data_IF_011713909939
#
_entry.id   IF_011713909939
#
_cell.length_a   1.000
_cell.length_b   1.000
_cell.length_c   1.000
_cell.angle_alpha   90.00
_cell.angle_beta   90.00
_cell.angle_gamma   90.00
#
_symmetry.space_group_name_H-M   'P 1'
#
loop_
_entity.id
_entity.type
_entity.pdbx_description
1 polymer ?
#
# COMPACT_ATOMS: atom_id res chain seq x y z
N UNK A 1 -63.53 -37.32 -46.63
CA UNK A 1 -64.54 -38.51 -45.70
C UNK A 1 -63.64 -39.97 -45.63
N UNK A 2 -63.58 -39.78 -43.90
CA UNK A 2 -62.65 -41.34 -43.69
C UNK A 2 -62.56 -40.85 -41.69
N UNK A 3 -62.36 -41.97 -41.17
CA UNK A 3 -62.59 -41.87 -39.81
C UNK A 3 -61.70 -41.19 -38.61
N UNK A 4 -62.82 -40.23 -37.91
CA UNK A 4 -61.39 -40.25 -37.00
C UNK A 4 -61.75 -40.76 -35.53
N UNK A 5 -60.89 -41.93 -35.50
CA UNK A 5 -60.79 -42.83 -34.16
C UNK A 5 -59.21 -43.45 -34.67
N UNK A 6 -57.97 -43.00 -34.05
CA UNK A 6 -57.09 -43.21 -34.01
C UNK A 6 -56.53 -42.63 -32.56
N UNK A 7 -56.77 -43.70 -31.23
CA UNK A 7 -56.53 -43.15 -30.17
C UNK A 7 -54.41 -43.07 -30.19
N UNK A 8 -54.04 -43.16 -31.19
CA UNK A 8 -52.27 -42.91 -31.07
C UNK A 8 -51.68 -41.19 -30.59
N UNK A 9 -52.78 -40.50 -31.14
CA UNK A 9 -51.81 -39.41 -31.08
C UNK A 9 -51.95 -38.35 -29.58
N UNK A 10 -52.11 -38.84 -28.51
CA UNK A 10 -52.39 -38.82 -26.99
C UNK A 10 -50.79 -38.86 -26.38
N UNK A 11 -50.09 -39.59 -26.88
CA UNK A 11 -49.06 -40.10 -25.94
C UNK A 11 -47.54 -39.64 -26.73
N UNK A 12 -47.66 -38.53 -27.68
CA UNK A 12 -46.46 -38.66 -28.62
C UNK A 12 -45.83 -37.15 -28.55
N UNK A 13 -46.32 -36.48 -27.03
CA UNK A 13 -46.09 -35.03 -27.12
C UNK A 13 -45.26 -34.89 -25.40
N UNK A 14 -44.51 -35.76 -24.63
CA UNK A 14 -44.54 -35.52 -23.38
C UNK A 14 -42.90 -35.87 -23.09
N UNK A 15 -42.19 -36.01 -24.59
CA UNK A 15 -41.09 -36.53 -24.25
C UNK A 15 -39.77 -35.19 -24.93
N UNK A 16 -39.86 -33.84 -24.97
CA UNK A 16 -39.39 -33.21 -25.25
C UNK A 16 -38.42 -32.41 -23.64
N UNK A 17 -37.45 -33.01 -23.77
CA UNK A 17 -36.64 -32.60 -22.46
C UNK A 17 -36.75 -30.94 -22.89
N UNK A 18 -36.82 -30.10 -21.57
CA UNK A 18 -36.68 -28.93 -21.41
C UNK A 18 -35.11 -28.71 -21.68
N UNK A 19 -34.61 -27.10 -21.98
CA UNK A 19 -33.31 -27.37 -22.47
C UNK A 19 -33.03 -26.51 -20.91
N UNK A 20 -32.12 -27.19 -19.95
CA UNK A 20 -32.00 -27.02 -19.00
C UNK A 20 -31.08 -25.86 -18.93
N UNK A 21 -31.84 -24.39 -18.38
CA UNK A 21 -31.25 -23.14 -17.58
C UNK A 21 -30.08 -23.43 -17.12
N UNK A 22 -28.88 -24.07 -17.42
CA UNK A 22 -27.37 -23.81 -16.98
C UNK A 22 -27.38 -22.24 -16.52
N UNK A 23 -27.42 -21.94 -15.61
CA UNK A 23 -26.74 -20.42 -15.18
C UNK A 23 -25.12 -20.55 -15.03
N UNK A 24 -24.98 -20.44 -16.71
CA UNK A 24 -23.96 -20.06 -16.70
C UNK A 24 -23.66 -19.05 -16.58
N UNK A 25 -22.07 -18.64 -15.69
CA UNK A 25 -21.92 -17.36 -15.32
C UNK A 25 -21.87 -15.95 -16.44
N UNK A 26 -23.18 -15.41 -16.66
CA UNK A 26 -23.11 -14.48 -16.94
C UNK A 26 -22.42 -13.21 -16.94
N UNK A 27 -21.87 -13.17 -16.16
CA UNK A 27 -20.39 -12.81 -15.72
C UNK A 27 -18.72 -12.78 -16.93
N UNK A 28 -19.02 -13.86 -16.99
CA UNK A 28 -17.87 -14.77 -17.82
C UNK A 28 -18.33 -14.42 -19.70
N UNK A 29 -19.04 -14.59 -20.16
CA UNK A 29 -19.63 -14.24 -21.22
C UNK A 29 -19.76 -12.45 -21.86
N UNK A 30 -20.21 -12.04 -20.41
CA UNK A 30 -19.80 -10.09 -20.28
C UNK A 30 -18.39 -9.89 -20.86
N UNK A 31 -17.68 -10.46 -19.60
CA UNK A 31 -16.41 -10.25 -20.26
C UNK A 31 -15.75 -10.33 -21.18
N UNK A 32 -16.08 -11.42 -22.00
CA UNK A 32 -15.72 -11.88 -22.83
C UNK A 32 -15.90 -10.98 -24.50
N UNK A 33 -17.42 -10.39 -24.05
CA UNK A 33 -17.91 -9.85 -25.14
C UNK A 33 -17.29 -8.49 -24.93
N UNK A 34 -16.34 -7.65 -23.84
CA UNK A 34 -16.14 -6.55 -24.12
C UNK A 34 -14.87 -6.56 -24.20
N UNK A 35 -14.76 -5.97 -25.60
CA UNK A 35 -13.25 -5.69 -26.47
C UNK A 35 -12.19 -5.02 -25.47
N UNK A 36 -12.52 -4.04 -24.83
CA UNK A 36 -11.61 -2.92 -23.96
C UNK A 36 -11.13 -3.75 -22.69
N UNK A 37 -11.85 -5.33 -22.32
CA UNK A 37 -11.51 -5.95 -20.94
C UNK A 37 -11.06 -7.00 -21.59
N UNK A 38 -10.71 -7.76 -22.78
CA UNK A 38 -9.31 -8.79 -23.64
C UNK A 38 -8.25 -8.31 -23.15
N UNK A 39 -7.62 -9.01 -21.95
CA UNK A 39 -6.52 -9.02 -21.63
C UNK A 39 -5.55 -9.65 -23.01
N UNK A 40 -4.89 -9.09 -23.37
CA UNK A 40 -3.14 -9.06 -24.52
C UNK A 40 -3.25 -10.43 -24.04
N UNK A 41 -2.80 -11.37 -25.12
CA UNK A 41 -2.02 -12.80 -24.85
C UNK A 41 -1.33 -12.70 -23.88
N UNK A 42 -1.26 -13.09 -22.10
CA UNK A 42 -0.37 -13.64 -21.80
C UNK A 42 0.60 -13.99 -21.82
N UNK A 43 1.39 -13.70 -21.75
CA UNK A 43 2.77 -14.68 -21.70
C UNK A 43 2.54 -16.20 -21.87
N UNK A 44 2.53 -16.68 -22.60
CA UNK A 44 2.09 -18.32 -22.93
C UNK A 44 3.65 -18.83 -22.93
N UNK A 45 3.59 -20.17 -22.38
CA UNK A 45 5.02 -20.95 -22.39
C UNK A 45 5.94 -20.97 -24.00
N UNK A 46 4.82 -20.25 -24.76
CA UNK A 46 5.67 -20.14 -26.56
C UNK A 46 5.91 -18.54 -26.33
N UNK A 47 6.07 -18.13 -25.53
CA UNK A 47 6.02 -16.45 -25.83
C UNK A 47 6.51 -16.04 -24.66
N UNK A 48 7.18 -16.96 -23.73
CA UNK A 48 7.97 -17.03 -22.43
C UNK A 48 9.53 -16.87 -23.04
N UNK A 49 10.18 -16.11 -22.54
CA UNK A 49 11.83 -15.89 -23.54
C UNK A 49 12.59 -16.47 -22.62
N UNK A 50 12.19 -16.33 -21.41
CA UNK A 50 13.24 -16.87 -20.19
C UNK A 50 12.36 -18.27 -19.32
N UNK A 51 11.71 -18.93 -19.97
CA UNK A 51 10.45 -19.91 -19.74
C UNK A 51 10.54 -19.85 -18.03
N UNK A 52 10.09 -18.78 -17.28
CA UNK A 52 10.27 -18.65 -16.07
C UNK A 52 8.49 -18.99 -15.54
N UNK A 53 7.86 -19.10 -16.37
CA UNK A 53 6.69 -20.21 -15.97
C UNK A 53 6.62 -21.53 -15.73
N UNK A 54 8.20 -22.24 -15.80
CA UNK A 54 8.35 -23.50 -15.83
C UNK A 54 8.83 -23.60 -14.12
N UNK A 55 9.01 -22.54 -13.54
CA UNK A 55 9.58 -21.79 -12.46
C UNK A 55 8.10 -22.11 -10.94
N UNK A 56 7.20 -21.81 -12.09
CA UNK A 56 5.83 -21.65 -10.96
C UNK A 56 5.82 -23.38 -10.08
N UNK A 57 5.26 -23.06 -8.87
CA UNK A 57 5.09 -23.83 -7.83
C UNK A 57 3.68 -24.22 -7.93
N UNK A 58 2.67 -24.84 -7.94
CA UNK A 58 0.97 -24.80 -8.25
C UNK A 58 0.92 -24.98 -6.25
N UNK A 59 -0.01 -24.58 -5.58
CA UNK A 59 -0.36 -25.11 -4.48
C UNK A 59 -0.04 -26.74 -4.06
N UNK A 60 -0.49 -27.49 -5.26
CA UNK A 60 -0.45 -28.81 -5.12
C UNK A 60 0.84 -28.99 -4.89
N UNK A 61 2.14 -28.22 -5.19
CA UNK A 61 3.27 -28.89 -5.55
C UNK A 61 3.98 -28.43 -3.97
N UNK A 62 3.54 -27.29 -3.63
CA UNK A 62 3.98 -26.55 -2.05
C UNK A 62 3.40 -27.71 -0.95
N UNK A 63 2.32 -28.19 -0.96
CA UNK A 63 1.68 -28.93 -0.08
C UNK A 63 2.68 -30.83 -0.37
N UNK A 64 2.92 -30.54 -1.40
CA UNK A 64 3.80 -32.16 -1.55
C UNK A 64 5.11 -31.69 -1.30
N UNK A 65 6.03 -30.48 -1.28
CA UNK A 65 6.55 -30.06 -0.59
C UNK A 65 6.84 -29.81 1.30
N UNK A 66 6.27 -29.69 1.63
CA UNK A 66 5.13 -29.75 2.89
C UNK A 66 5.05 -31.46 3.31
N UNK A 67 4.37 -32.25 2.43
CA UNK A 67 4.23 -33.33 2.89
C UNK A 67 5.59 -34.27 3.10
N UNK A 68 6.48 -33.86 2.02
CA UNK A 68 8.18 -34.64 2.07
C UNK A 68 9.02 -34.56 2.95
N UNK A 69 8.62 -33.02 3.48
CA UNK A 69 9.54 -32.92 4.62
C UNK A 69 8.97 -32.93 6.19
N UNK A 70 7.55 -33.14 6.11
CA UNK A 70 7.13 -33.66 6.96
C UNK A 70 7.28 -35.13 7.27
N UNK A 71 7.30 -35.58 6.62
CA UNK A 71 7.65 -37.51 6.00
C UNK A 71 9.16 -37.53 6.99
N UNK A 72 9.84 -36.58 6.76
CA UNK A 72 11.68 -36.71 7.04
C UNK A 72 11.60 -36.61 8.97
N UNK A 73 9.95 -36.22 9.48
CA UNK A 73 10.28 -36.05 10.50
C UNK A 73 9.88 -37.24 11.75
N UNK A 74 9.71 -38.46 11.09
CA UNK A 74 9.58 -39.63 11.53
C UNK A 74 10.55 -40.70 11.56
N UNK A 75 11.75 -40.06 11.15
CA UNK A 75 12.98 -41.19 11.15
C UNK A 75 13.74 -40.94 12.30
N UNK A 76 13.76 -39.95 12.68
CA UNK A 76 14.95 -39.73 14.03
C UNK A 76 14.57 -38.18 14.86
N UNK A 77 13.91 -38.97 16.13
CA UNK A 77 13.67 -38.15 16.89
C UNK A 77 14.23 -37.23 18.12
N UNK A 78 14.83 -36.69 18.32
CA UNK A 78 14.73 -35.49 20.01
C UNK A 78 14.08 -34.29 19.44
N UNK A 79 13.19 -33.66 20.51
CA UNK A 79 12.00 -32.88 20.15
C UNK A 79 12.95 -31.29 19.98
N UNK A 80 14.16 -31.43 19.76
CA UNK A 80 14.75 -29.63 19.22
C UNK A 80 14.99 -29.68 18.01
N UNK A 81 14.95 -31.37 17.41
CA UNK A 81 15.25 -30.81 15.92
C UNK A 81 13.97 -30.79 15.37
N UNK A 82 13.42 -31.43 15.66
CA UNK A 82 11.70 -30.99 14.88
C UNK A 82 11.66 -29.66 14.68
N UNK A 83 11.55 -28.87 15.86
CA UNK A 83 11.16 -27.48 16.14
C UNK A 83 12.56 -26.88 14.57
N UNK A 84 13.30 -26.93 14.63
CA UNK A 84 14.54 -26.28 13.52
C UNK A 84 13.92 -27.05 12.27
N UNK A 85 13.38 -28.06 12.10
CA UNK A 85 13.16 -28.82 10.72
C UNK A 85 11.94 -28.26 10.29
N UNK A 86 10.90 -27.56 11.27
CA UNK A 86 9.78 -26.90 10.82
C UNK A 86 9.89 -25.68 10.69
N UNK A 87 11.01 -24.90 11.34
CA UNK A 87 11.16 -23.19 10.49
C UNK A 87 11.76 -23.10 9.46
N UNK A 88 12.51 -24.39 9.13
CA UNK A 88 13.69 -24.53 7.56
C UNK A 88 12.04 -25.02 6.45
N UNK A 89 11.27 -25.61 6.68
CA UNK A 89 9.82 -25.90 5.80
C UNK A 89 9.39 -24.81 5.60
N UNK A 90 9.20 -24.23 7.02
CA UNK A 90 7.99 -22.47 6.88
C UNK A 90 8.77 -21.41 5.72
N UNK A 91 9.88 -21.31 6.11
CA UNK A 91 11.05 -20.50 5.23
C UNK A 91 10.90 -21.25 3.78
N UNK A 92 11.09 -22.42 3.74
CA UNK A 92 11.21 -23.14 2.04
C UNK A 92 9.75 -22.53 1.44
N UNK A 93 8.64 -22.66 2.03
CA UNK A 93 7.23 -22.38 1.21
C UNK A 93 6.96 -20.75 1.50
N UNK A 94 7.51 -20.00 2.56
CA UNK A 94 7.22 -18.69 2.09
C UNK A 94 8.49 -18.32 1.08
N UNK A 95 9.73 -18.83 0.67
CA UNK A 95 10.49 -18.71 -0.27
C UNK A 95 9.91 -19.07 -1.68
N UNK A 96 9.48 -20.17 -1.63
CA UNK A 96 8.77 -20.41 -3.02
C UNK A 96 7.24 -19.48 -3.18
N UNK A 97 6.52 -19.15 -2.52
CA UNK A 97 5.38 -18.13 -2.64
C UNK A 97 5.89 -16.75 -2.69
N UNK A 98 7.11 -16.27 -2.14
CA UNK A 98 7.74 -14.80 -2.78
C UNK A 98 8.31 -15.06 -4.44
N UNK A 99 8.81 -16.47 -4.47
CA UNK A 99 8.95 -16.80 -5.86
C UNK A 99 8.38 -16.87 -6.91
N UNK A 100 7.15 -17.46 -6.54
CA UNK A 100 5.67 -17.34 -7.65
C UNK A 100 5.37 -16.08 -7.45
N UNK A 101 5.17 -15.39 -6.66
CA UNK A 101 4.43 -13.66 -6.69
C UNK A 101 5.57 -12.99 -7.64
N UNK A 102 7.07 -13.01 -7.77
CA UNK A 102 7.59 -12.43 -8.12
C UNK A 102 7.59 -13.03 -9.94
N UNK A 103 8.28 -14.12 -10.01
CA UNK A 103 7.48 -14.91 -11.32
C UNK A 103 5.81 -14.57 -12.27
N UNK A 104 4.70 -14.45 -11.35
CA UNK A 104 4.14 -13.70 -11.53
C UNK A 104 3.58 -11.90 -12.10
N UNK A 105 4.57 -11.40 -11.10
CA UNK A 105 4.70 -10.40 -11.39
C UNK A 105 5.48 -9.70 -12.91
N UNK A 106 6.41 -10.52 -13.45
CA UNK A 106 7.70 -10.70 -14.10
C UNK A 106 6.32 -11.23 -15.41
N UNK A 107 5.65 -12.02 -15.41
CA UNK A 107 5.25 -12.45 -16.61
C UNK A 107 4.15 -11.80 -16.80
N UNK A 108 3.25 -10.48 -16.28
CA UNK A 108 2.71 -10.11 -16.08
C UNK A 108 2.50 -8.78 -16.72
N UNK A 109 1.35 -8.84 -18.22
CA UNK A 109 1.74 -8.05 -18.86
C UNK A 109 1.49 -6.35 -18.60
N UNK A 110 2.18 -5.53 -18.90
CA UNK A 110 2.02 -4.07 -18.89
C UNK A 110 1.04 -3.07 -18.82
N UNK A 111 0.29 -3.69 -19.68
CA UNK A 111 -1.26 -3.20 -19.61
C UNK A 111 -1.84 -4.02 -18.74
N UNK A 112 -2.18 -5.15 -18.18
CA UNK A 112 -2.63 -5.79 -17.01
C UNK A 112 -2.31 -4.87 -16.02
N UNK A 113 -1.28 -4.53 -15.88
CA UNK A 113 -0.58 -3.55 -14.13
C UNK A 113 -1.20 -2.12 -14.52
N UNK A 114 -1.46 -1.69 -15.84
CA UNK A 114 -2.70 -0.05 -15.88
C UNK A 114 -3.99 -0.38 -15.93
N UNK A 115 -4.22 -1.26 -16.21
CA UNK A 115 -5.70 -1.82 -16.49
C UNK A 115 -5.88 -2.24 -14.91
N UNK A 116 -4.99 -2.64 -14.04
CA UNK A 116 -5.43 -2.96 -12.49
C UNK A 116 -5.48 -1.37 -11.75
N UNK A 117 -4.34 -1.02 -12.06
CA UNK A 117 -4.19 0.38 -11.29
C UNK A 117 -5.39 1.58 -11.75
N UNK A 118 -6.13 1.42 -13.01
CA UNK A 118 -7.33 2.12 -13.44
C UNK A 118 -8.29 1.34 -13.06
N UNK A 119 -8.75 0.20 -13.02
CA UNK A 119 -9.86 -0.54 -12.08
C UNK A 119 -9.74 -0.46 -10.40
N UNK A 120 -8.77 -0.50 -9.45
CA UNK A 120 -8.63 0.11 -8.74
C UNK A 120 -9.38 1.49 -8.57
N UNK A 121 -8.91 2.16 -9.21
CA UNK A 121 -9.12 3.48 -9.23
C UNK A 121 -10.80 3.70 -9.34
N UNK A 122 -11.46 3.09 -10.52
CA UNK A 122 -12.79 3.00 -11.02
C UNK A 122 -13.71 2.20 -10.13
N UNK A 123 -13.25 0.76 -9.51
CA UNK A 123 -14.18 0.37 -8.32
C UNK A 123 -14.49 0.78 -7.59
N UNK A 124 -14.26 1.91 -6.91
CA UNK A 124 -14.36 2.89 -5.78
C UNK A 124 -16.22 2.19 -5.84
N UNK A 125 -16.46 1.81 -5.25
CA UNK A 125 -18.47 1.18 -4.80
C UNK A 125 -18.48 2.19 -3.93
N UNK A 126 -19.73 2.13 -4.02
CA UNK A 126 -20.47 3.39 -2.91
C UNK A 126 -20.05 2.93 -1.48
N UNK A 127 -19.59 1.77 -1.41
CA UNK A 127 -19.59 1.20 0.19
C UNK A 127 -17.84 2.07 0.29
N UNK A 128 -17.33 1.70 -0.56
CA UNK A 128 -16.04 2.39 -0.77
C UNK A 128 -16.01 4.20 -0.02
N UNK A 129 -16.56 4.93 -1.11
CA UNK A 129 -16.75 5.73 -1.00
C UNK A 129 -17.65 6.73 0.72
N UNK A 130 -18.47 5.82 0.46
CA UNK A 130 -19.12 5.84 2.40
C UNK A 130 -17.90 5.66 3.31
N UNK A 131 -17.23 4.31 3.11
CA UNK A 131 -16.60 4.04 3.94
C UNK A 131 -15.36 5.28 4.52
N UNK A 132 -14.65 5.99 3.02
CA UNK A 132 -13.20 7.03 2.95
C UNK A 132 -14.11 8.35 3.71
N UNK A 133 -15.14 8.35 3.02
CA UNK A 133 -16.26 10.09 3.29
C UNK A 133 -16.42 10.21 5.08
N UNK A 134 -17.07 8.64 5.41
CA UNK A 134 -17.69 8.98 6.41
C UNK A 134 -16.41 8.35 7.81
N UNK A 135 -15.42 7.88 7.51
CA UNK A 135 -14.67 7.94 8.51
C UNK A 135 -13.38 9.40 8.72
N UNK A 136 -13.69 10.02 7.23
CA UNK A 136 -13.19 11.46 7.38
C UNK A 136 -14.05 12.36 8.05
N UNK A 137 -15.28 12.55 8.19
CA UNK A 137 -16.48 13.02 8.75
C UNK A 137 -16.55 12.56 9.61
N UNK A 138 -16.46 11.21 10.81
CA UNK A 138 -16.29 10.81 11.50
C UNK A 138 -15.24 11.23 12.80
N UNK A 139 -13.92 11.25 11.95
CA UNK A 139 -12.57 11.87 12.48
C UNK A 139 -12.84 13.57 12.99
N UNK A 140 -13.44 14.32 12.09
CA UNK A 140 -13.74 15.46 12.34
C UNK A 140 -14.41 15.85 13.68
N UNK A 141 -15.65 14.99 13.65
CA UNK A 141 -16.68 15.12 14.79
C UNK A 141 -15.80 14.87 15.97
N UNK A 142 -15.23 13.71 15.93
CA UNK A 142 -13.72 13.03 16.91
C UNK A 142 -13.35 13.85 17.63
N UNK A 143 -12.37 14.77 16.52
CA UNK A 143 -11.84 15.85 16.87
C UNK A 143 -12.31 16.95 17.87
N UNK A 144 -13.48 17.27 17.17
CA UNK A 144 -14.36 18.04 18.33
C UNK A 144 -14.77 17.80 19.42
N UNK A 145 -15.06 16.60 19.75
CA UNK A 145 -15.18 15.83 20.88
C UNK A 145 -14.23 15.57 21.42
N UNK A 146 -13.13 15.83 21.48
CA UNK A 146 -11.50 15.62 21.99
C UNK A 146 -11.42 17.07 22.45
N UNK A 147 -11.83 18.11 21.48
CA UNK A 147 -10.93 19.52 21.97
C UNK A 147 -11.81 19.53 22.95
N UNK A 148 -13.68 19.30 22.95
CA UNK A 148 -14.09 19.93 24.20
C UNK A 148 -13.58 18.97 25.49
N UNK A 149 -13.40 17.78 25.56
CA UNK A 149 -12.84 16.81 26.65
C UNK A 149 -11.49 17.76 26.83
N UNK A 150 -10.53 17.82 26.33
CA UNK A 150 -9.08 18.67 26.87
C UNK A 150 -9.08 19.74 27.44
N UNK A 151 -10.34 20.94 26.41
CA UNK A 151 -10.65 21.80 27.27
C UNK A 151 -10.85 21.75 28.89
N UNK A 152 -12.63 21.22 28.44
CA UNK A 152 -13.12 21.18 30.35
C UNK A 152 -11.87 19.97 31.24
N UNK A 153 -11.41 19.25 30.83
CA UNK A 153 -10.76 18.00 31.56
C UNK A 153 -9.44 19.14 32.20
N UNK A 154 -9.01 19.70 31.51
CA UNK A 154 -7.38 20.25 32.27
C UNK A 154 -6.48 19.67 31.60
N UNK A 155 -6.90 18.24 31.17
CA UNK A 155 -5.85 17.10 31.50
C UNK A 155 -4.58 16.86 30.42
N UNK A 156 -3.32 16.94 30.69
CA UNK A 156 -2.61 17.24 29.76
C UNK A 156 -2.15 15.61 28.67
N UNK A 157 -2.27 14.52 29.14
CA UNK A 157 -2.74 13.43 28.29
C UNK A 157 -3.74 13.23 27.39
N UNK A 158 -4.96 14.31 27.47
CA UNK A 158 -6.27 14.11 26.66
C UNK A 158 -6.02 15.17 26.01
N UNK A 159 -5.03 16.28 26.29
CA UNK A 159 -4.60 17.61 24.93
C UNK A 159 -3.21 16.70 24.00
N UNK A 160 -2.79 15.68 24.58
CA UNK A 160 -1.71 14.68 23.17
C UNK A 160 -3.03 14.24 22.34
N UNK A 161 -3.50 13.75 23.30
CA UNK A 161 -4.25 12.60 22.22
C UNK A 161 -5.15 13.66 21.23
N UNK A 162 -5.91 14.79 21.44
CA UNK A 162 -6.55 16.26 20.84
C UNK A 162 -5.59 16.49 19.82
N UNK A 163 -4.04 16.86 20.12
CA UNK A 163 -3.14 16.93 19.27
C UNK A 163 -3.59 16.44 18.00
N UNK A 164 -3.16 15.03 17.98
CA UNK A 164 -3.12 13.62 17.19
C UNK A 164 -4.62 14.02 16.40
N UNK A 165 -5.55 13.58 17.06
CA UNK A 165 -7.31 13.92 16.31
C UNK A 165 -7.12 15.23 15.57
N UNK A 166 -6.82 16.31 15.97
CA UNK A 166 -6.59 17.44 15.20
C UNK A 166 -6.11 17.58 13.52
N UNK A 167 -4.58 17.22 14.08
CA UNK A 167 -4.02 17.35 12.93
C UNK A 167 -4.06 16.00 12.16
N UNK A 168 -4.84 14.94 12.11
CA UNK A 168 -4.85 13.79 11.51
C UNK A 168 -5.90 14.07 10.35
N UNK A 169 -6.80 14.63 10.21
CA UNK A 169 -7.87 15.58 9.23
C UNK A 169 -6.94 16.37 9.01
N UNK A 170 -5.90 16.86 9.26
CA UNK A 170 -5.20 18.18 8.87
C UNK A 170 -4.02 17.99 7.78
N UNK A 171 -3.39 16.51 8.17
CA UNK A 171 -2.69 15.23 7.40
C UNK A 171 -3.23 15.31 5.93
N UNK A 172 -4.19 15.08 5.84
CA UNK A 172 -5.16 14.61 5.20
C UNK A 172 -5.74 15.55 3.92
N UNK A 173 -6.21 16.92 4.88
CA UNK A 173 -6.32 18.26 4.15
C UNK A 173 -5.06 18.59 3.18
N UNK A 174 -3.75 18.70 3.96
CA UNK A 174 -2.68 18.80 3.26
C UNK A 174 -2.25 18.08 1.67
N UNK A 175 -2.36 16.54 1.94
CA UNK A 175 -2.44 15.65 1.14
C UNK A 175 -2.99 16.03 -0.03
N UNK A 176 -4.26 16.16 0.05
CA UNK A 176 -5.36 16.88 -0.85
C UNK A 176 -5.38 18.09 -1.83
N UNK A 177 -4.71 19.12 -0.35
CA UNK A 177 -4.23 19.93 -1.27
C UNK A 177 -2.50 19.85 -2.12
N UNK A 178 -2.05 19.19 -2.25
CA UNK A 178 -0.83 18.92 -2.56
C UNK A 178 -1.02 18.50 -3.40
N UNK A 179 -2.16 17.02 -4.04
CA UNK A 179 -2.09 16.23 -5.28
C UNK A 179 -2.82 17.55 -6.03
N UNK A 180 -4.13 17.99 -5.60
CA UNK A 180 -4.78 19.61 -6.48
C UNK A 180 -3.89 20.33 -6.98
N UNK A 181 -2.28 20.46 -6.05
CA UNK A 181 -1.38 21.51 -6.85
C UNK A 181 -0.21 20.97 -7.50
N UNK A 182 -0.02 19.40 -7.42
CA UNK A 182 0.09 18.61 -8.64
C UNK A 182 -0.18 18.53 -10.07
N UNK A 183 -1.64 18.51 -9.64
CA UNK A 183 -2.20 17.90 -10.84
C UNK A 183 -2.57 18.87 -11.51
N UNK A 184 -2.29 20.25 -11.14
CA UNK A 184 -2.39 21.84 -11.96
C UNK A 184 -0.75 22.79 -12.03
N UNK A 185 -0.16 21.20 -12.63
CA UNK A 185 1.27 21.47 -12.98
C UNK A 185 1.25 22.15 -15.06
N UNK A 186 1.99 23.78 -14.95
CA UNK A 186 2.44 23.99 -16.06
C UNK A 186 3.73 23.23 -16.27
N UNK A 187 3.89 22.16 -17.79
CA UNK A 187 4.70 21.95 -17.75
C UNK A 187 5.79 22.88 -18.59
N UNK A 188 5.64 24.05 -19.11
CA UNK A 188 7.12 25.53 -19.00
C UNK A 188 7.45 25.46 -17.98
N UNK A 189 7.18 25.57 -17.03
CA UNK A 189 7.56 26.11 -15.80
C UNK A 189 8.69 24.78 -14.71
N UNK A 190 8.05 23.48 -14.70
CA UNK A 190 8.37 22.31 -14.11
C UNK A 190 8.70 21.27 -14.75
N UNK A 191 9.49 20.99 -15.86
CA UNK A 191 9.39 20.22 -16.71
C UNK A 191 9.46 18.35 -16.12
N UNK A 192 9.75 18.13 -14.92
CA UNK A 192 10.27 17.40 -13.99
C UNK A 192 8.64 17.28 -12.80
N UNK A 193 7.82 17.70 -13.19
CA UNK A 193 6.45 17.77 -12.71
C UNK A 193 7.09 18.47 -11.46
N UNK A 194 5.39 18.44 -10.23
CA UNK A 194 5.71 18.69 -9.27
C UNK A 194 5.47 17.49 -8.02
N UNK A 195 5.51 16.48 -8.49
CA UNK A 195 5.43 15.04 -7.47
C UNK A 195 6.29 15.32 -5.89
N UNK A 196 6.79 15.83 -6.01
CA UNK A 196 7.95 16.18 -4.79
C UNK A 196 7.69 17.07 -3.87
N UNK A 197 6.75 17.88 -4.61
CA UNK A 197 5.60 18.72 -3.22
C UNK A 197 4.70 17.95 -2.39
N UNK A 198 4.47 16.91 -2.51
CA UNK A 198 3.85 16.13 -2.00
C UNK A 198 4.73 16.00 -0.82
N UNK A 199 6.08 15.16 -0.65
CA UNK A 199 6.64 14.92 0.04
C UNK A 199 6.92 16.00 1.04
N UNK A 200 7.25 16.73 0.02
CA UNK A 200 7.77 18.19 1.16
C UNK A 200 6.73 18.29 1.94
N UNK A 201 5.30 18.85 1.79
CA UNK A 201 4.43 18.88 2.60
C UNK A 201 4.33 17.57 3.62
N UNK A 202 4.40 16.47 3.57
CA UNK A 202 4.59 15.60 4.50
C UNK A 202 5.78 15.83 5.80
N UNK A 203 7.19 16.11 4.99
CA UNK A 203 8.17 16.43 5.59
C UNK A 203 8.11 17.66 6.89
N UNK A 204 7.41 18.76 6.01
CA UNK A 204 6.23 19.99 6.96
C UNK A 204 5.53 19.32 8.31
N UNK A 205 4.88 19.41 7.80
CA UNK A 205 4.07 18.18 8.57
C UNK A 205 4.41 17.62 9.43
N UNK A 206 4.82 17.12 9.50
CA UNK A 206 5.94 15.75 10.58
C UNK A 206 7.01 16.86 11.47
N UNK A 207 7.63 17.32 10.65
CA UNK A 207 8.38 18.21 11.98
C UNK A 207 7.38 19.73 12.83
N UNK A 208 6.07 19.99 11.99
CA UNK A 208 5.07 20.53 13.26
C UNK A 208 4.37 19.63 13.28
N UNK A 209 4.26 17.98 13.48
CA UNK A 209 4.13 17.46 14.76
C UNK A 209 5.09 17.12 15.74
N UNK A 210 6.57 16.97 15.36
CA UNK A 210 7.48 16.70 15.83
C UNK A 210 7.34 18.11 17.43
N UNK A 211 7.40 19.20 16.38
CA UNK A 211 6.96 20.39 17.51
C UNK A 211 6.29 20.73 18.15
N UNK A 212 4.91 20.24 18.25
CA UNK A 212 3.74 20.28 18.73
C UNK A 212 4.13 19.36 19.93
N UNK A 213 4.62 17.56 19.67
CA UNK A 213 4.84 17.16 20.54
C UNK A 213 5.55 17.34 21.57
N UNK A 214 7.15 18.36 21.11
CA UNK A 214 8.07 18.71 21.96
C UNK A 214 7.57 20.17 23.17
N UNK A 215 6.75 20.46 22.59
CA UNK A 215 5.66 21.71 23.67
C UNK A 215 5.08 20.61 24.68
N UNK A 216 4.62 19.77 24.21
CA UNK A 216 3.48 19.09 25.19
C UNK A 216 4.42 18.13 26.24
N UNK A 217 5.65 17.58 25.77
CA UNK A 217 6.23 17.51 26.58
C UNK A 217 7.14 18.05 27.40
N UNK A 218 7.17 19.38 27.06
CA UNK A 218 7.63 20.72 27.89
C UNK A 218 6.82 21.21 28.90
N UNK A 219 5.57 20.98 28.59
CA UNK A 219 4.77 21.57 29.47
C UNK A 219 4.66 20.25 30.20
N UNK A 220 4.50 19.09 30.14
CA UNK A 220 3.91 18.30 31.08
C UNK A 220 5.19 17.78 31.95
N UNK A 221 6.67 18.41 31.66
CA UNK A 221 7.89 17.91 32.09
C UNK A 221 7.19 19.23 33.42
N UNK A 222 7.18 20.38 32.94
CA UNK A 222 6.87 21.70 34.01
C UNK A 222 5.83 21.46 34.74
N UNK A 223 4.81 21.05 34.46
CA UNK A 223 3.46 20.05 35.43
C UNK A 223 4.21 19.23 36.47
N UNK A 224 4.81 18.39 36.11
CA UNK A 224 5.56 17.33 37.07
C UNK A 224 6.70 17.90 38.28
N UNK A 225 7.07 19.30 37.28
CA UNK A 225 8.58 19.72 37.89
C UNK A 225 8.01 20.45 39.33
N UNK A 226 6.59 21.51 39.03
CA UNK A 226 6.08 21.98 39.50
C UNK A 226 5.16 21.78 40.87
N UNK A 227 5.09 19.87 40.52
CA UNK A 227 4.39 19.55 41.90
C UNK A 227 3.11 19.77 42.29
N UNK A 228 2.11 18.64 42.27
CA UNK A 228 1.06 18.90 42.73
C UNK A 228 0.80 19.81 44.41
N UNK A 229 0.62 21.13 44.81
CA UNK A 229 0.48 21.66 46.05
C UNK A 229 -0.42 20.55 46.89
N UNK A 230 -0.86 19.52 46.95
CA UNK A 230 -1.42 19.14 47.95
C UNK A 230 -3.15 18.95 47.67
N UNK A 231 -3.78 19.25 46.56
CA UNK A 231 -5.01 19.17 45.46
C UNK A 231 -4.83 17.48 44.60
N UNK A 232 -5.44 17.07 45.54
CA UNK A 232 -5.26 15.57 44.92
C UNK A 232 -6.45 15.18 43.56
N UNK A 233 -6.81 16.01 43.58
CA UNK A 233 -7.92 16.81 42.27
C UNK A 233 -8.39 17.92 41.93
N UNK A 234 -7.31 18.13 40.34
CA UNK A 234 -7.79 18.49 39.34
C UNK A 234 -9.43 18.28 39.15
N UNK A 235 -10.37 18.91 39.33
CA UNK A 235 -11.95 18.29 39.26
C UNK A 235 -11.54 17.22 38.16
N UNK A 236 -12.13 15.98 38.77
CA UNK A 236 -12.11 14.77 37.51
C UNK A 236 -13.71 15.02 37.55
N UNK A 237 -13.61 15.77 35.86
CA UNK A 237 -14.78 16.18 34.98
C UNK A 237 -15.15 14.91 34.04
N UNK A 238 -16.03 14.03 35.49
CA UNK A 238 -16.60 12.65 34.80
C UNK A 238 -17.77 13.07 33.24
N UNK A 239 -17.72 14.48 33.09
CA UNK A 239 -18.29 14.46 31.54
C UNK A 239 -17.22 13.95 30.31
N UNK A 240 -15.95 14.75 31.03
CA UNK A 240 -15.04 14.84 29.92
C UNK A 240 -14.24 13.19 29.91
N UNK A 241 -14.43 12.68 30.83
CA UNK A 241 -14.35 11.37 30.62
C UNK A 241 -14.67 10.46 29.55
N UNK A 242 -16.21 11.10 30.10
CA UNK A 242 -17.73 10.20 29.28
C UNK A 242 -17.42 10.66 28.16
N UNK A 243 -17.16 11.75 27.33
CA UNK A 243 -16.73 12.21 26.06
C UNK A 243 -15.89 11.52 25.37
N UNK A 244 -14.34 10.83 25.84
CA UNK A 244 -13.42 10.46 26.02
C UNK A 244 -13.75 9.06 25.46
N UNK A 245 -14.52 8.71 26.18
CA UNK A 245 -14.86 7.20 26.66
C UNK A 245 -16.21 7.02 25.55
N UNK A 246 -17.24 7.75 24.98
CA UNK A 246 -17.77 7.84 23.56
C UNK A 246 -16.96 7.66 22.88
N UNK A 247 -16.07 8.66 22.53
CA UNK A 247 -15.04 8.42 21.13
C UNK A 247 -14.27 7.46 20.76
N UNK A 248 -14.05 6.81 21.92
CA UNK A 248 -13.20 5.67 22.53
C UNK A 248 -14.16 4.90 21.44
N UNK A 249 -15.51 4.75 22.15
CA UNK A 249 -16.03 3.92 21.77
C UNK A 249 -16.80 3.91 20.28
N UNK A 250 -17.15 5.12 19.62
CA UNK A 250 -16.88 5.64 18.46
C UNK A 250 -16.14 5.03 17.38
N UNK A 251 -14.70 5.10 17.58
CA UNK A 251 -13.66 4.83 17.10
C UNK A 251 -13.25 3.24 16.61
N UNK A 252 -13.15 2.98 18.14
CA UNK A 252 -13.79 0.93 18.37
C UNK A 252 -14.64 0.81 17.09
N UNK A 253 -16.00 1.66 17.32
CA UNK A 253 -16.83 0.92 16.28
C UNK A 253 -16.62 0.86 14.47
N UNK A 254 -15.88 2.08 14.87
CA UNK A 254 -15.00 2.11 12.95
C UNK A 254 -13.92 1.54 13.01
N UNK A 255 -13.35 0.67 13.78
CA UNK A 255 -12.08 -0.08 13.64
C UNK A 255 -12.80 -1.71 13.09
N UNK A 256 -13.92 -1.91 14.35
CA UNK A 256 -14.98 -3.22 13.32
C UNK A 256 -15.23 -2.95 12.25
N UNK A 257 -15.86 -1.88 11.88
CA UNK A 257 -16.34 -1.85 10.73
C UNK A 257 -15.24 -1.96 9.74
N UNK A 258 -14.34 -1.46 9.49
CA UNK A 258 -13.24 -1.32 8.77
C UNK A 258 -12.86 -2.83 8.75
N UNK A 259 -12.28 -3.23 9.98
CA UNK A 259 -12.09 -4.63 10.21
C UNK A 259 -12.84 -5.65 9.47
N UNK A 260 -14.02 -5.87 9.20
CA UNK A 260 -14.92 -7.18 8.71
C UNK A 260 -14.67 -6.39 7.00
N UNK A 261 -14.59 -5.44 6.39
CA UNK A 261 -13.99 -5.00 5.16
C UNK A 261 -12.42 -4.93 4.72
N UNK A 262 -11.78 -5.44 5.52
CA UNK A 262 -9.94 -5.28 5.29
C UNK A 262 -9.39 -5.89 4.21
N UNK A 263 -10.43 -7.07 3.90
CA UNK A 263 -10.10 -8.25 3.25
C UNK A 263 -10.66 -7.67 1.54
N UNK A 264 -11.50 -6.79 1.35
CA UNK A 264 -11.90 -6.58 0.58
C UNK A 264 -11.53 -5.27 -0.54
N UNK A 265 -10.86 -4.44 0.25
CA UNK A 265 -10.51 -3.33 -0.20
C UNK A 265 -9.23 -2.61 0.50
N UNK A 266 -7.91 -2.56 -0.23
CA UNK A 266 -6.14 -2.37 -0.11
C UNK A 266 -6.23 -0.92 1.03
N UNK A 267 -7.18 0.07 0.38
CA UNK A 267 -6.95 1.44 1.41
C UNK A 267 -8.22 1.28 2.70
N UNK A 268 -8.93 0.15 2.26
CA UNK A 268 -10.03 -0.22 3.79
C UNK A 268 -9.09 -0.57 4.73
N UNK A 269 -7.75 -1.57 4.61
CA UNK A 269 -6.84 -1.78 5.24
C UNK A 269 -6.27 -0.82 6.15
N UNK A 270 -5.44 0.11 4.84
CA UNK A 270 -4.74 1.22 5.69
C UNK A 270 -5.81 1.95 6.45
N UNK A 271 -6.78 2.29 5.82
CA UNK A 271 -7.41 3.27 7.13
C UNK A 271 -7.71 2.21 8.72
N UNK A 272 -8.11 0.82 8.41
CA UNK A 272 -8.35 -0.09 9.62
C UNK A 272 -6.60 0.32 10.30
N UNK A 273 -5.29 0.02 9.82
CA UNK A 273 -4.53 0.51 10.12
C UNK A 273 -4.38 1.34 11.28
N UNK A 274 -4.76 2.47 10.36
CA UNK A 274 -4.91 3.90 11.62
C UNK A 274 -5.90 4.13 12.46
N UNK A 275 -6.96 3.62 12.28
CA UNK A 275 -8.31 3.45 13.23
C UNK A 275 -7.71 2.37 14.51
N UNK A 276 -6.61 1.38 14.18
CA UNK A 276 -6.02 0.77 15.41
C UNK A 276 -5.09 1.65 16.14
N UNK A 277 -3.79 2.19 15.31
CA UNK A 277 -3.17 2.94 15.61
C UNK A 277 -4.03 4.28 16.85
N UNK A 278 -4.56 4.71 16.13
CA UNK A 278 -5.10 5.73 16.75
C UNK A 278 -6.05 5.08 18.28
N UNK A 279 -6.34 4.13 18.14
CA UNK A 279 -6.94 3.39 19.64
C UNK A 279 -6.05 3.31 20.23
N UNK A 280 -4.99 2.74 19.87
CA UNK A 280 -3.93 2.98 21.05
C UNK A 280 -3.51 4.04 21.45
N UNK A 281 -3.02 5.33 21.12
CA UNK A 281 -2.85 6.09 21.77
C UNK A 281 -3.47 6.69 22.00
N UNK A 282 -5.35 6.86 21.96
CA UNK A 282 -6.71 7.73 22.61
C UNK A 282 -6.79 6.73 23.39
N UNK A 283 -6.76 5.36 23.95
CA UNK A 283 -6.63 4.58 24.79
C UNK A 283 -6.02 4.66 25.93
N UNK A 284 -4.63 5.18 25.66
CA UNK A 284 -3.31 5.31 26.14
C UNK A 284 -3.53 6.51 27.10
N UNK A 285 -3.82 7.26 26.21
CA UNK A 285 -4.12 8.60 26.91
C UNK A 285 -5.10 8.60 28.08
N UNK A 286 -6.56 8.03 27.76
CA UNK A 286 -7.56 8.02 28.43
C UNK A 286 -7.35 7.03 30.15
N UNK A 287 -6.59 6.32 29.69
CA UNK A 287 -5.96 5.43 30.71
C UNK A 287 -4.77 6.11 31.92
N UNK A 288 -4.39 6.56 31.15
CA UNK A 288 -3.22 7.70 32.38
C UNK A 288 -3.99 8.71 32.93
N UNK A 289 -5.14 9.40 32.07
CA UNK A 289 -6.09 10.74 32.62
C UNK A 289 -6.70 10.28 33.84
N UNK A 290 -7.36 9.37 33.86
CA UNK A 290 -8.31 8.44 34.56
C UNK A 290 -7.28 8.01 35.67
N UNK A 291 -6.42 7.26 35.49
CA UNK A 291 -5.55 6.89 36.79
C UNK A 291 -4.74 8.37 37.41
N UNK A 292 -4.52 9.06 36.72
CA UNK A 292 -3.96 10.26 36.97
C UNK A 292 -4.85 11.28 38.06
N UNK A 293 -6.26 11.10 37.63
CA UNK A 293 -6.89 11.82 38.66
C UNK A 293 -7.62 10.98 39.64
N UNK A 294 -7.72 9.56 39.83
CA UNK A 294 -8.36 9.25 40.77
C UNK A 294 -6.78 8.01 41.36
N UNK A 295 -6.05 7.81 41.36
CA UNK A 295 -4.86 7.04 41.68
C UNK A 295 -3.60 8.05 42.06
N UNK A 296 -3.07 8.78 41.11
CA UNK A 296 -1.77 9.41 41.70
C UNK A 296 -1.61 10.37 40.57
N UNK A 297 -1.49 11.74 40.96
CA UNK A 297 -1.37 12.45 40.14
C UNK A 297 -0.39 13.04 39.09
N UNK A 298 0.85 12.27 39.46
CA UNK A 298 1.55 12.33 38.56
C UNK A 298 1.46 11.74 37.08
N UNK A 299 0.96 10.70 37.60
CA UNK A 299 0.28 9.39 36.19
C UNK A 299 -0.18 10.44 34.95
N UNK A 300 -0.74 11.46 35.02
CA UNK A 300 -1.47 11.85 34.14
C UNK A 300 -0.21 12.92 33.20
N UNK A 301 0.37 13.68 33.99
CA UNK A 301 1.97 14.55 33.15
C UNK A 301 2.78 13.62 32.99
N UNK A 302 2.92 12.22 33.34
CA UNK A 302 3.70 11.25 32.81
C UNK A 302 3.40 10.11 31.79
N UNK A 303 2.22 10.03 31.47
CA UNK A 303 1.47 9.64 30.27
C UNK A 303 1.65 10.47 29.38
N UNK A 304 1.58 11.58 29.33
CA UNK A 304 1.63 12.92 28.28
C UNK A 304 2.95 12.48 27.82
N UNK A 305 3.72 13.00 28.79
CA UNK A 305 5.11 12.71 28.47
C UNK A 305 5.60 11.18 27.22
N UNK A 306 5.39 10.48 27.67
CA UNK A 306 5.83 8.55 27.52
C UNK A 306 4.63 8.81 25.57
N UNK A 307 3.44 9.20 25.82
CA UNK A 307 2.55 9.92 24.60
C UNK A 307 3.32 10.96 23.24
N UNK A 308 3.76 11.80 24.17
CA UNK A 308 4.25 12.94 23.07
C UNK A 308 5.67 12.39 22.38
N UNK A 309 6.92 11.42 23.41
CA UNK A 309 8.00 11.02 23.11
C UNK A 309 7.50 10.53 21.80
N UNK A 310 6.14 9.34 21.86
CA UNK A 310 6.49 8.45 20.63
C UNK A 310 5.63 8.86 19.71
N UNK A 311 4.76 9.63 19.66
CA UNK A 311 4.55 10.24 18.66
C UNK A 311 5.50 11.51 17.66
N UNK A 312 5.91 11.59 18.73
CA UNK A 312 7.60 12.62 18.02
C UNK A 312 8.44 11.67 17.63
N UNK A 313 8.67 10.34 17.94
CA UNK A 313 9.41 9.36 17.51
C UNK A 313 9.15 8.76 15.95
N UNK A 314 7.37 8.06 16.17
CA UNK A 314 6.77 8.39 14.94
C UNK A 314 7.52 9.00 13.68
N UNK A 315 6.93 11.04 14.19
CA UNK A 315 7.15 11.38 12.93
C UNK A 315 7.97 11.51 12.90
N UNK A 316 9.14 11.24 13.26
CA UNK A 316 10.99 11.83 12.64
C UNK A 316 11.02 10.70 12.01
N UNK A 317 10.93 9.25 11.98
CA UNK A 317 11.05 8.58 11.49
C UNK A 317 10.11 8.47 10.02
N UNK A 318 8.69 8.99 9.72
CA UNK A 318 8.56 9.12 8.96
C UNK A 318 8.77 10.42 7.73
N UNK A 319 9.41 11.16 8.58
CA UNK A 319 10.25 12.46 8.14
C UNK A 319 11.56 11.93 7.48
N UNK A 320 12.04 10.72 8.17
CA UNK A 320 13.13 10.33 7.10
C UNK A 320 13.05 9.80 6.43
N UNK A 321 11.76 8.78 6.16
CA UNK A 321 11.28 8.10 4.99
C UNK A 321 11.27 8.61 3.50
N UNK A 322 10.72 10.11 3.75
CA UNK A 322 10.06 11.08 3.09
C UNK A 322 11.32 11.70 2.53
N UNK A 323 11.82 12.22 3.28
CA UNK A 323 13.47 12.65 3.08
C UNK A 323 14.06 11.76 2.39
N UNK A 324 14.35 10.20 2.49
CA UNK A 324 15.02 9.21 1.72
C UNK A 324 13.88 9.64 -0.13
N UNK A 325 12.99 9.82 -0.34
CA UNK A 325 12.09 9.69 -1.13
C UNK A 325 12.68 10.79 -2.28
N UNK A 326 12.64 12.24 -1.48
CA UNK A 326 13.35 13.38 -1.78
C UNK A 326 14.76 13.09 -2.34
N UNK A 327 15.82 12.68 -1.40
CA UNK A 327 16.78 12.64 -2.02
C UNK A 327 16.96 11.68 -3.62
N UNK A 328 16.48 10.67 -3.45
CA UNK A 328 16.43 9.73 -4.69
C UNK A 328 17.21 8.48 -4.32
N UNK A 329 16.52 7.71 -3.06
CA UNK A 329 16.53 6.20 -2.64
C UNK A 329 16.12 5.62 -4.47
N UNK A 330 16.97 4.46 -3.96
CA UNK A 330 16.97 3.47 -4.97
C UNK A 330 15.67 2.67 -5.12
N UNK A 331 14.89 2.65 -6.21
CA UNK A 331 13.65 1.93 -6.35
C UNK A 331 14.11 0.22 -5.67
N UNK A 332 12.88 -0.38 -5.28
CA UNK A 332 12.77 -1.85 -4.58
C UNK A 332 13.63 -2.91 -5.28
N UNK A 333 14.07 -4.18 -5.06
CA UNK A 333 15.13 -4.73 -5.72
C UNK A 333 13.55 -5.43 -7.07
N UNK A 334 12.28 -5.68 -6.69
CA UNK A 334 11.28 -6.62 -7.64
C UNK A 334 10.86 -5.45 -8.45
N UNK A 335 10.86 -4.20 -7.98
CA UNK A 335 10.84 -3.09 -8.86
C UNK A 335 12.02 -3.40 -10.05
N UNK A 336 13.28 -3.09 -9.78
CA UNK A 336 14.54 -3.31 -10.61
C UNK A 336 14.19 -4.67 -11.47
N UNK A 337 14.30 -5.43 -10.68
CA UNK A 337 13.94 -7.09 -11.81
C UNK A 337 12.91 -6.50 -12.97
N UNK A 338 12.16 -6.03 -12.38
CA UNK A 338 10.68 -5.83 -13.53
C UNK A 338 11.33 -4.95 -14.56
N UNK A 339 11.25 -3.79 -14.34
CA UNK A 339 12.01 -2.80 -15.48
C UNK A 339 13.10 -3.64 -16.39
N UNK A 340 14.13 -4.52 -15.60
CA UNK A 340 15.10 -5.12 -16.45
C UNK A 340 14.44 -6.10 -17.19
N UNK A 341 13.51 -6.66 -16.69
CA UNK A 341 12.44 -8.33 -17.18
C UNK A 341 11.83 -7.54 -18.57
N UNK A 342 11.29 -6.39 -18.43
CA UNK A 342 10.54 -5.48 -19.51
C UNK A 342 11.51 -5.15 -20.36
N UNK A 343 12.25 -4.97 -20.35
CA UNK A 343 13.32 -4.18 -20.74
C UNK A 343 14.18 -5.01 -21.67
N UNK A 344 14.47 -6.03 -21.10
CA UNK A 344 15.36 -7.21 -22.24
C UNK A 344 14.33 -8.09 -22.83
N UNK A 345 12.95 -8.27 -22.74
CA UNK A 345 11.52 -9.15 -23.45
C UNK A 345 11.06 -7.81 -24.95
N UNK A 346 11.63 -6.53 -24.60
CA UNK A 346 10.73 -5.88 -25.77
C UNK A 346 10.61 -5.80 -27.11
N UNK A 347 12.10 -6.23 -27.62
CA UNK A 347 12.66 -6.43 -28.37
C UNK A 347 13.47 -6.98 -29.01
N UNK A 348 13.57 -8.08 -30.42
CA UNK A 348 15.06 -8.66 -30.83
C UNK A 348 15.87 -8.31 -30.78
N UNK A 349 15.86 -7.16 -30.82
CA UNK A 349 17.17 -5.50 -31.29
C UNK A 349 17.82 -5.26 -30.47
N UNK A 350 17.28 -5.68 -29.71
CA UNK A 350 18.13 -5.21 -27.59
C UNK A 350 18.43 -6.62 -27.51
N UNK A 351 20.29 -6.82 -27.83
CA UNK A 351 21.32 -7.91 -27.58
C UNK A 351 21.54 -7.80 -26.31
N UNK A 352 21.71 -6.51 -25.15
CA UNK A 352 21.59 -6.95 -23.75
C UNK A 352 21.27 -5.99 -23.10
N UNK A 353 21.52 -5.70 -22.11
CA UNK A 353 21.34 -4.87 -21.03
C UNK A 353 22.55 -4.30 -20.41
N UNK A 354 22.88 -2.87 -20.33
CA UNK A 354 24.55 -2.57 -19.64
C UNK A 354 24.18 -2.13 -18.13
N UNK A 355 22.98 -0.98 -18.48
CA UNK A 355 22.55 -1.02 -16.82
C UNK A 355 21.42 -0.21 -16.78
N UNK A 356 20.71 -0.61 -15.19
CA UNK A 356 19.00 -0.01 -15.30
C UNK A 356 19.46 0.42 -13.89
N UNK A 357 18.44 1.71 -13.63
CA UNK A 357 18.50 2.23 -12.31
C UNK A 357 17.25 2.71 -12.54
N UNK A 358 16.63 2.72 -11.00
CA UNK A 358 15.23 3.45 -10.82
C UNK A 358 15.65 4.02 -9.45
N UNK A 359 14.86 5.12 -9.18
CA UNK A 359 15.45 6.21 -8.00
C UNK A 359 14.24 6.75 -8.00
N UNK A 360 13.66 7.01 -6.46
CA UNK A 360 12.53 8.47 -6.34
C UNK A 360 13.05 9.61 -6.58
N UNK A 361 11.74 9.95 -7.29
CA UNK A 361 11.87 11.57 -7.00
C UNK A 361 10.30 12.34 -6.59
N UNK A 362 10.40 12.08 -5.15
CA UNK A 362 9.10 11.97 -4.39
C UNK A 362 8.59 10.95 -4.55
N UNK A 363 6.91 11.23 -4.60
CA UNK A 363 6.57 9.53 -4.67
C UNK A 363 6.48 8.68 -6.03
N UNK A 364 7.28 9.22 -6.81
CA UNK A 364 7.08 8.47 -8.36
C UNK A 364 8.60 8.20 -8.65
N UNK A 365 8.84 7.50 -9.50
CA UNK A 365 10.41 6.26 -10.22
C UNK A 365 10.72 7.11 -11.56
N UNK A 366 11.45 7.53 -11.14
CA UNK A 366 12.83 7.91 -12.78
C UNK A 366 13.61 6.31 -13.17
N UNK A 367 13.48 6.35 -13.98
CA UNK A 367 13.91 5.25 -14.42
C UNK A 367 15.34 5.74 -15.48
N UNK A 368 16.41 4.93 -15.89
CA UNK A 368 17.21 5.33 -16.49
C UNK A 368 17.74 3.73 -16.57
N UNK A 369 17.30 3.36 -18.76
CA UNK A 369 17.79 1.99 -18.78
C UNK A 369 18.76 2.67 -20.01
N UNK A 370 20.10 1.41 -19.76
CA UNK A 370 21.45 1.51 -21.10
C UNK A 370 21.00 0.33 -22.04
N UNK A 371 20.50 0.40 -23.19
CA UNK A 371 20.09 -0.99 -23.98
C UNK A 371 21.39 -0.78 -24.56
N UNK A 372 21.54 -2.16 -25.54
CA UNK A 372 23.11 -2.33 -26.03
C UNK A 372 22.33 -3.20 -27.74
N UNK A 373 22.32 -2.44 -28.89
CA UNK A 373 21.93 -2.63 -29.91
C UNK A 373 23.39 -2.72 -30.68
N UNK A 374 23.35 -3.48 -31.97
CA UNK A 374 24.10 -3.68 -33.35
C UNK A 374 24.32 -2.15 -33.58
N UNK A 375 25.65 -2.38 -33.93
CA UNK A 375 26.00 -1.39 -34.57
C UNK A 375 25.45 -0.56 -36.18
N UNK A 376 25.96 -1.57 -36.62
CA UNK A 376 24.90 -1.30 -38.02
C UNK A 376 23.78 -1.32 -37.95
N UNK A 377 22.52 -1.40 -37.19
CA UNK A 377 21.25 -0.95 -36.99
C UNK A 377 21.54 0.25 -37.40
N UNK A 378 20.18 1.23 -38.56
CA UNK A 378 19.74 2.90 -38.75
C UNK A 378 19.41 3.20 -37.28
N UNK A 379 20.18 4.59 -37.49
CA UNK A 379 19.72 5.68 -36.07
C UNK A 379 18.24 5.26 -35.85
N UNK A 380 17.37 5.36 -36.78
CA UNK A 380 15.77 5.12 -37.16
C UNK A 380 15.42 3.70 -36.25
N UNK A 381 15.54 2.99 -36.52
CA UNK A 381 15.21 1.58 -35.83
C UNK A 381 16.00 1.35 -34.68
N UNK A 382 16.94 1.72 -34.23
CA UNK A 382 17.42 2.01 -32.87
C UNK A 382 16.47 3.31 -32.33
N UNK A 383 16.42 4.04 -32.55
CA UNK A 383 15.91 4.79 -31.94
C UNK A 383 13.96 4.72 -32.05
N UNK A 384 13.22 4.27 -32.56
CA UNK A 384 12.04 3.61 -33.06
C UNK A 384 11.71 2.44 -31.78
N UNK A 385 12.85 1.40 -31.62
CA UNK A 385 12.97 0.81 -30.83
C UNK A 385 13.36 1.36 -29.20
N UNK A 386 13.61 2.47 -29.22
CA UNK A 386 14.14 2.57 -27.83
C UNK A 386 13.30 3.45 -27.47
N UNK A 387 12.51 4.25 -28.31
CA UNK A 387 11.57 5.61 -27.65
C UNK A 387 9.91 4.42 -27.51
N UNK A 388 9.79 3.22 -28.15
CA UNK A 388 8.89 2.31 -28.19
C UNK A 388 9.41 1.82 -26.66
N UNK A 389 10.44 1.66 -26.08
CA UNK A 389 10.74 0.68 -24.67
C UNK A 389 10.46 1.78 -23.84
N UNK A 390 10.73 2.92 -24.03
CA UNK A 390 10.67 4.25 -22.82
C UNK A 390 9.00 4.50 -22.98
N UNK A 391 8.04 4.79 -24.03
CA UNK A 391 6.71 4.91 -23.66
C UNK A 391 6.22 3.36 -22.89
N UNK A 392 6.93 2.04 -23.01
CA UNK A 392 6.60 0.78 -22.32
C UNK A 392 7.01 1.55 -20.71
N UNK A 393 8.04 1.69 -20.50
CA UNK A 393 8.44 1.58 -19.20
C UNK A 393 7.64 3.34 -18.56
N UNK A 394 7.02 4.04 -19.24
CA UNK A 394 6.61 5.32 -18.90
C UNK A 394 5.13 5.41 -18.48
N UNK A 395 4.57 3.80 -19.02
CA UNK A 395 3.13 3.46 -19.05
C UNK A 395 2.95 3.21 -17.42
N UNK A 396 4.03 2.63 -16.75
CA UNK A 396 3.97 1.70 -15.47
C UNK A 396 3.14 2.63 -14.44
N UNK A 397 2.41 2.34 -13.28
CA UNK A 397 1.78 3.42 -12.91
C UNK A 397 2.56 4.22 -11.76
N UNK A 398 3.59 3.99 -11.47
CA UNK A 398 4.66 4.26 -10.42
C UNK A 398 5.94 5.38 -11.21
N UNK A 399 5.75 4.99 -12.97
CA UNK A 399 7.39 5.69 -13.39
C UNK A 399 6.42 7.21 -13.22
N UNK A 400 7.42 8.29 -13.70
CA UNK A 400 6.84 9.57 -13.71
C UNK A 400 7.59 9.64 -15.13
N UNK A 401 8.84 9.09 -15.39
CA UNK A 401 9.78 9.17 -16.24
C UNK A 401 10.99 8.16 -16.90
N UNK A 402 10.94 8.04 -17.96
CA UNK A 402 11.94 6.81 -18.10
C UNK A 402 12.85 7.69 -19.33
N UNK A 403 14.48 7.14 -19.37
CA UNK A 403 15.15 7.47 -20.16
C UNK A 403 16.23 6.37 -20.20
N UNK A 404 15.94 5.80 -21.97
CA UNK A 404 16.50 5.01 -22.59
C UNK A 404 17.99 5.44 -23.01
N UNK A 405 18.60 5.28 -22.55
CA UNK A 405 20.22 5.11 -23.54
C UNK A 405 20.84 4.16 -24.68
N UNK A 406 20.61 4.52 -25.68
CA UNK A 406 21.70 3.48 -26.68
C UNK A 406 23.03 2.75 -26.73
N UNK A 407 23.46 2.19 -26.40
CA UNK A 407 24.72 2.20 -26.38
C UNK A 407 24.68 0.66 -27.68
N UNK A 408 26.14 0.82 -28.16
CA UNK A 408 26.67 -0.29 -29.08
C UNK A 408 27.81 -1.07 -28.73
N UNK A 409 28.40 -1.27 -27.54
CA UNK A 409 29.28 -1.70 -26.63
C UNK A 409 29.02 -1.93 -25.36
N UNK A 410 29.26 -2.89 -24.76
CA UNK A 410 29.25 -3.00 -23.16
C UNK A 410 30.31 -2.93 -22.62
N UNK A 411 31.72 -2.49 -23.44
CA UNK A 411 33.06 -2.57 -22.48
C UNK A 411 33.23 -0.66 -21.33
N UNK A 412 32.13 0.39 -21.95
CA UNK A 412 32.51 1.22 -22.01
C UNK A 412 32.07 1.51 -20.01
N UNK A 413 33.06 1.99 -18.82
CA UNK A 413 32.49 2.43 -17.95
C UNK A 413 31.42 3.77 -18.06
N UNK A 414 30.55 4.15 -16.87
CA UNK A 414 29.72 4.89 -16.73
C UNK A 414 30.36 6.68 -17.52
N UNK A 415 30.10 7.11 -18.85
CA UNK A 415 30.90 8.07 -18.69
C UNK A 415 30.81 9.65 -18.39
N UNK A 416 29.42 9.31 -17.14
CA UNK A 416 29.26 10.70 -16.37
C UNK A 416 30.02 10.35 -15.32
N UNK A 417 31.06 11.16 -14.91
CA UNK A 417 32.01 11.43 -14.21
C UNK A 417 30.78 11.97 -12.99
N UNK A 418 30.75 10.96 -11.49
CA UNK A 418 29.84 11.66 -10.36
C UNK A 418 31.16 12.48 -9.68
N UNK A 419 30.59 13.51 -9.94
CA UNK A 419 31.27 14.72 -9.28
C UNK A 419 31.70 14.71 -7.56
N UNK A 420 31.52 13.40 -7.03
CA UNK A 420 31.63 13.22 -5.66
C UNK A 420 33.38 12.17 -6.07
N UNK A 421 33.79 12.30 -7.17
CA UNK A 421 35.55 11.86 -7.72
C UNK A 421 36.21 13.06 -8.37
N UNK A 422 35.61 13.97 -8.59
CA UNK A 422 36.58 15.29 -8.52
C UNK A 422 36.95 15.70 -7.29
#
# INVERSE_FOLDING_TARGET
MTDPRDPDLHNALSLRPRPAFTHRDSTEQARAADIELQSLPSYTDANDPYSLRHGLKTATDLDTIRANTSRKRTAGCTPVAAGKEAWKTRKLEEFYETQNENISRLLKPVDDHVREAKEKQDSEALQFKIAVHGSFAANIILAGLQLYAAISSGSLSLFTTLADAIFDPMSNLTLILCARAVNRVDPRRWPSGKARIETAGNIAFSFLMTAVSLILIVLSARDLAAGNGGKLTADFHLASAIVVGVAFCTKLSLFFYCWALRNTYSQIRILWEDHRNDLFINGFGLMTSILGAKVRWWIDPMGAIILSCLIAFLWLRTATSEFKLLIGVTADTAMLQHLTYISMTHSPLILSLDTVRAWHSGPRLIVEVDIVMDQEQTVKDSHDTAEALQMKLESLPDVERAYVHIDYETSHAPEHFTKKEL
#
